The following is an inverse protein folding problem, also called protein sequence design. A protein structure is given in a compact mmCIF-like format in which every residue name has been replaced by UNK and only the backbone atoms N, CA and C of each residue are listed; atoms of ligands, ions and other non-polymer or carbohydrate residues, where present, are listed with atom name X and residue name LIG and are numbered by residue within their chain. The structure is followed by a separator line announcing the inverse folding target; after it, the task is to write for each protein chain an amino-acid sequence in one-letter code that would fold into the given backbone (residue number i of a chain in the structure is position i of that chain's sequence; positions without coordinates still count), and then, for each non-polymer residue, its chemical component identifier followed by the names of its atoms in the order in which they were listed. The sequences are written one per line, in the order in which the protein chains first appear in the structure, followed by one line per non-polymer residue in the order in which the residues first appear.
data_IF_755855708484
#
_entry.id   IF_755855708484
#
_cell.length_a   1.000
_cell.length_b   1.000
_cell.length_c   1.000
_cell.angle_alpha   90.00
_cell.angle_beta   90.00
_cell.angle_gamma   90.00
#
_symmetry.space_group_name_H-M   'P 1'
#
loop_
_entity.id
_entity.type
_entity.pdbx_description
1 polymer ?
#
# COMPACT_ATOMS: atom_id res chain seq x y z
N UNK A 1 -2.61 21.14 19.22
CA UNK A 1 -1.78 19.92 19.08
C UNK A 1 -2.11 18.43 18.88
N UNK A 2 -2.93 18.16 17.92
CA UNK A 2 -3.97 16.87 17.94
C UNK A 2 -3.32 16.08 16.43
N UNK A 3 -2.70 17.06 15.64
CA UNK A 3 -2.63 16.30 14.29
C UNK A 3 -1.56 15.54 14.01
N UNK A 4 -0.09 15.38 14.82
CA UNK A 4 0.76 15.07 15.06
C UNK A 4 0.45 13.80 15.54
N UNK A 5 -0.47 13.17 16.14
CA UNK A 5 -0.78 11.63 16.47
C UNK A 5 -0.50 10.62 15.48
N UNK A 6 -1.61 11.47 14.47
CA UNK A 6 -2.20 10.33 13.21
C UNK A 6 -0.89 10.79 12.67
N UNK A 7 -0.36 11.77 11.53
CA UNK A 7 1.19 11.77 10.97
C UNK A 7 1.98 10.78 11.61
N UNK A 8 2.33 10.72 12.92
CA UNK A 8 3.13 10.01 13.07
C UNK A 8 2.43 7.93 12.58
N UNK A 9 1.77 7.93 12.74
CA UNK A 9 1.10 6.46 12.62
C UNK A 9 1.03 6.10 11.44
N UNK A 10 0.66 6.85 10.53
CA UNK A 10 0.60 6.79 9.28
C UNK A 10 2.21 6.73 8.45
N UNK A 11 2.74 7.66 9.02
CA UNK A 11 4.25 7.21 8.90
C UNK A 11 4.77 5.63 9.00
N UNK A 12 4.82 5.25 10.26
CA UNK A 12 5.11 3.85 10.85
C UNK A 12 4.37 2.72 10.01
N UNK A 13 2.76 3.19 9.78
CA UNK A 13 2.43 2.19 9.21
C UNK A 13 2.51 1.74 7.33
N UNK A 14 2.98 2.78 6.73
CA UNK A 14 3.75 2.99 5.71
C UNK A 14 4.97 2.11 5.61
N UNK A 15 6.07 2.63 6.47
CA UNK A 15 7.56 1.20 6.62
C UNK A 15 6.90 0.23 6.82
N UNK A 16 6.54 -0.26 7.54
CA UNK A 16 5.85 -1.69 8.13
C UNK A 16 5.04 -2.08 6.96
N UNK A 17 4.26 -1.62 6.32
CA UNK A 17 3.32 -2.47 5.01
C UNK A 17 4.94 -2.63 3.84
N UNK A 18 5.86 -1.47 3.34
CA UNK A 18 6.87 -1.31 2.16
C UNK A 18 7.42 -2.73 2.86
N UNK A 19 7.96 -2.79 3.79
CA UNK A 19 8.68 -4.08 4.83
C UNK A 19 8.25 -5.32 4.50
N UNK A 20 6.28 -5.37 4.48
CA UNK A 20 6.00 -6.95 4.38
C UNK A 20 5.57 -6.67 2.64
N UNK A 21 5.20 -5.57 2.13
CA UNK A 21 5.67 -5.91 0.15
C UNK A 21 6.89 -6.31 -0.18
N UNK A 22 8.00 -5.81 0.17
CA UNK A 22 9.00 -6.08 -0.30
C UNK A 22 9.64 -7.71 0.18
N UNK A 23 9.20 -8.06 1.55
CA UNK A 23 9.46 -10.02 2.29
C UNK A 23 8.13 -10.34 0.81
N UNK A 24 7.26 -9.99 0.51
CA UNK A 24 6.17 -10.90 0.16
C UNK A 24 6.78 -10.77 -1.83
N UNK A 25 7.26 -9.65 -2.28
CA UNK A 25 8.23 -10.00 -3.47
C UNK A 25 9.01 -10.72 -3.51
N UNK A 26 10.13 -10.57 -2.91
CA UNK A 26 10.96 -11.73 -2.69
C UNK A 26 11.01 -13.10 -2.30
N UNK A 27 9.60 -13.57 -1.99
CA UNK A 27 9.47 -14.80 -1.09
C UNK A 27 8.16 -15.45 -2.41
N UNK A 28 7.48 -14.79 -2.56
CA UNK A 28 6.08 -14.63 -3.65
C UNK A 28 5.96 -14.30 -4.94
N UNK A 29 6.58 -13.56 -5.36
CA UNK A 29 6.73 -12.22 -6.30
C UNK A 29 5.52 -11.46 -6.52
N UNK A 30 5.21 -10.67 -7.18
CA UNK A 30 4.28 -9.96 -7.88
C UNK A 30 2.98 -9.90 -8.06
N UNK A 31 2.84 -11.47 -8.35
CA UNK A 31 1.73 -12.01 -9.27
C UNK A 31 0.88 -12.66 -7.08
N UNK A 32 1.35 -12.85 -6.47
CA UNK A 32 1.02 -13.57 -5.04
C UNK A 32 -0.07 -12.59 -4.79
N UNK A 33 -1.57 -13.05 -4.37
CA UNK A 33 -2.76 -12.51 -3.49
C UNK A 33 -1.94 -11.78 -2.42
N UNK A 34 -0.92 -12.91 -1.56
CA UNK A 34 -0.31 -11.48 -0.36
C UNK A 34 0.31 -10.32 -0.25
N UNK A 35 1.03 -10.33 -1.53
CA UNK A 35 1.63 -8.88 -2.27
C UNK A 35 0.72 -7.60 -2.42
N UNK A 36 -0.51 -8.38 -3.18
CA UNK A 36 -1.38 -7.53 -3.66
C UNK A 36 -2.19 -7.03 -2.59
N UNK A 37 -2.65 -7.88 -1.58
CA UNK A 37 -4.21 -7.28 -0.32
C UNK A 37 -2.51 -6.83 0.44
N UNK A 38 -1.15 -6.56 0.64
CA UNK A 38 -0.39 -5.73 1.13
C UNK A 38 -0.67 -3.97 0.25
N UNK A 39 -0.44 -4.25 -0.70
CA UNK A 39 -0.36 -2.94 -1.83
C UNK A 39 -1.96 -2.27 -1.31
N UNK A 40 -2.90 -2.94 -1.25
CA UNK A 40 -4.22 -2.92 -1.43
C UNK A 40 -4.35 -2.00 -0.26
N UNK A 41 -4.08 -2.48 1.07
CA UNK A 41 -3.98 -2.14 2.44
C UNK A 41 -2.64 -0.47 2.46
N UNK A 42 -1.68 -0.85 1.82
CA UNK A 42 -1.03 0.35 1.80
C UNK A 42 -2.05 1.69 1.06
N UNK A 43 -2.56 1.79 -0.04
CA UNK A 43 -3.27 2.62 -0.60
C UNK A 43 -4.27 3.00 0.08
N UNK A 44 -5.08 2.17 0.55
CA UNK A 44 -6.15 2.35 1.81
C UNK A 44 -5.29 3.96 2.94
N UNK A 45 -4.31 3.33 3.32
CA UNK A 45 -3.41 3.79 4.45
C UNK A 45 -3.43 5.38 3.56
N UNK A 46 -2.93 5.48 2.27
CA UNK A 46 -2.35 6.95 2.06
C UNK A 46 -4.24 7.01 1.93
N UNK A 47 -4.67 7.18 1.47
CA UNK A 47 -6.08 7.47 0.95
C UNK A 47 -6.43 8.02 2.63
N UNK A 48 -6.40 7.69 3.46
CA UNK A 48 -6.54 7.44 4.64
C UNK A 48 -5.92 8.90 5.66
N UNK A 49 -4.58 9.06 5.46
CA UNK A 49 -3.83 9.75 5.34
C UNK A 49 -3.99 11.09 4.28
N UNK A 50 -4.78 11.28 3.37
CA UNK A 50 -4.99 12.29 2.31
C UNK A 50 -3.85 12.30 1.43
N UNK A 51 -3.13 11.54 0.71
CA UNK A 51 -2.10 11.19 -0.04
C UNK A 51 -2.49 10.22 -1.31
N UNK A 52 -3.59 11.17 -1.96
CA UNK A 52 -4.40 10.21 -3.17
C UNK A 52 -2.96 9.86 -4.18
N UNK A 53 -1.92 10.91 -4.26
CA UNK A 53 -1.11 10.54 -5.48
C UNK A 53 -0.12 9.65 -4.57
N UNK A 54 0.17 9.34 -3.96
CA UNK A 54 1.16 8.06 -3.35
C UNK A 54 0.24 6.89 -3.99
N UNK A 55 -1.05 7.20 -3.06
CA UNK A 55 -1.87 5.27 -3.60
C UNK A 55 -2.12 5.41 -5.05
N UNK A 56 -1.90 6.45 -5.99
CA UNK A 56 -2.04 6.02 -7.05
C UNK A 56 -0.91 5.46 -7.73
N UNK A 57 0.42 6.09 -7.09
CA UNK A 57 1.54 5.30 -7.49
C UNK A 57 2.02 4.13 -7.21
N UNK A 58 1.03 3.56 -6.42
CA UNK A 58 1.27 1.91 -5.99
C UNK A 58 0.07 1.15 -6.34
N UNK A 59 -0.86 1.97 -6.90
CA UNK A 59 -2.19 1.62 -7.69
C UNK A 59 -1.24 1.15 -8.76
N UNK A 60 -0.56 2.00 -9.74
CA UNK A 60 0.17 1.92 -10.85
C UNK A 60 1.44 0.75 -10.65
N UNK A 61 1.90 0.87 -9.92
CA UNK A 61 2.98 -0.37 -9.23
C UNK A 61 2.83 -1.77 -9.14
N UNK A 62 0.77 -1.94 -8.70
CA UNK A 62 0.42 -3.17 -8.78
C UNK A 62 0.16 -3.71 -10.03
N UNK A 63 0.93 -4.45 -10.53
CA UNK A 63 0.42 -5.27 -12.04
C UNK A 63 -0.82 -5.42 -11.82
N UNK A 64 -1.62 -5.09 -12.77
CA UNK A 64 -3.04 -5.04 -12.79
C UNK A 64 -3.28 -6.28 -14.08
N UNK A 65 -3.52 -7.20 -13.41
CA UNK A 65 -4.82 -8.02 -13.84
C UNK A 65 -6.12 -8.08 -13.28
N UNK A 66 -6.26 -6.42 -12.11
CA UNK A 66 -7.28 -6.44 -12.54
C UNK A 66 -8.29 -5.83 -13.83
N UNK A 67 -8.21 -6.65 -14.47
CA UNK A 67 -9.93 -6.71 -15.84
C UNK A 67 -10.41 -7.45 -14.32
N UNK A 68 -11.27 -6.38 -13.87
CA UNK A 68 -12.42 -6.74 -12.84
C UNK A 68 -13.60 -5.61 -13.23
N UNK A 69 -13.57 -5.91 -14.52
CA UNK A 69 -14.87 -5.46 -15.40
C UNK A 69 -15.69 -4.79 -14.21
N UNK A 70 -16.73 -3.57 -14.59
CA UNK A 70 -17.96 -3.12 -14.42
C UNK A 70 -18.67 -3.60 -13.42
#
# INVERSE_FOLDING_TARGET
AEIFTGLGQYKDAEEQLLEVVDDCLDMFGEEHPSTVETIKNLIKLYEAWGKPDKAEEWRAKLPQKEDTEE
#
